data_IF_189929575185
#
_entry.id   IF_189929575185
#
_cell.length_a   1.000
_cell.length_b   1.000
_cell.length_c   1.000
_cell.angle_alpha   90.00
_cell.angle_beta   90.00
_cell.angle_gamma   90.00
#
_symmetry.space_group_name_H-M   'P 1'
#
loop_
_entity.id
_entity.type
_entity.pdbx_description
1 polymer ?
#
# COMPACT_ATOMS: atom_id res chain seq x y z
N UNK A 1 -22.97 -15.68 -9.44
CA UNK A 1 -22.93 -15.49 -8.27
C UNK A 1 -21.66 -15.58 -7.01
N UNK A 2 -20.97 -14.66 -6.69
CA UNK A 2 -19.94 -15.36 -6.26
C UNK A 2 -19.74 -16.03 -4.78
N UNK A 3 -21.05 -16.22 -4.42
CA UNK A 3 -20.84 -16.46 -3.00
C UNK A 3 -20.60 -17.92 -3.24
N UNK A 4 -20.03 -18.45 -3.68
CA UNK A 4 -19.38 -19.92 -3.39
C UNK A 4 -18.05 -20.00 -2.92
N UNK A 5 -17.61 -19.05 -1.92
CA UNK A 5 -16.65 -18.52 -1.47
C UNK A 5 -16.27 -19.78 -0.20
N UNK A 6 -15.36 -20.66 0.09
CA UNK A 6 -14.72 -21.84 0.92
C UNK A 6 -15.29 -21.68 2.11
N UNK A 7 -15.37 -23.01 2.84
CA UNK A 7 -15.24 -23.16 4.06
C UNK A 7 -14.17 -22.33 5.17
N UNK A 8 -14.06 -20.62 4.86
CA UNK A 8 -12.81 -20.09 5.57
C UNK A 8 -13.98 -19.66 6.68
N UNK A 9 -12.93 -18.21 7.48
CA UNK A 9 -13.33 -17.77 8.29
C UNK A 9 -14.00 -16.89 7.74
N UNK A 10 -15.50 -15.94 7.91
CA UNK A 10 -16.07 -15.17 7.75
C UNK A 10 -15.54 -14.08 8.23
N UNK A 11 -15.13 -12.56 7.65
CA UNK A 11 -14.91 -11.17 7.74
C UNK A 11 -15.71 -10.37 7.96
N UNK A 12 -16.55 -10.05 8.61
CA UNK A 12 -17.43 -8.64 8.21
C UNK A 12 -16.56 -7.65 7.46
N UNK A 13 -17.28 -6.81 6.59
CA UNK A 13 -16.99 -5.57 5.77
C UNK A 13 -17.02 -4.60 6.84
N UNK A 14 -16.10 -3.49 6.22
CA UNK A 14 -15.96 -2.03 7.64
C UNK A 14 -15.62 -0.81 6.17
N UNK A 15 -15.61 -0.40 7.11
CA UNK A 15 -14.77 1.24 6.44
C UNK A 15 -13.50 1.39 6.28
N UNK A 16 -13.13 -0.05 6.89
CA UNK A 16 -11.23 0.19 6.90
C UNK A 16 -10.84 1.20 7.74
N UNK A 17 -11.29 1.77 9.09
CA UNK A 17 -10.80 2.50 9.53
C UNK A 17 -9.36 2.93 9.74
N UNK A 18 -8.46 2.05 9.89
CA UNK A 18 -7.09 2.18 10.31
C UNK A 18 -6.14 1.52 8.94
N UNK A 19 -6.80 1.78 7.40
CA UNK A 19 -6.24 1.84 6.21
C UNK A 19 -5.26 2.81 6.11
N UNK A 20 -4.11 2.86 5.85
CA UNK A 20 -3.93 3.97 4.98
C UNK A 20 -4.47 4.10 3.26
N UNK A 21 -5.28 5.29 3.11
CA UNK A 21 -6.30 5.44 1.96
C UNK A 21 -6.01 6.63 1.07
N UNK A 22 -5.02 7.26 1.48
CA UNK A 22 -4.27 8.99 0.98
C UNK A 22 -4.82 8.50 -0.83
N UNK A 23 -5.92 10.03 -0.95
CA UNK A 23 -6.15 10.00 -2.56
C UNK A 23 -5.12 10.97 -2.69
N UNK A 24 -4.20 11.47 -2.28
CA UNK A 24 -3.25 12.69 -2.86
C UNK A 24 -3.92 13.89 -3.57
N UNK A 25 -4.77 14.18 -3.31
CA UNK A 25 -5.61 15.15 -3.70
C UNK A 25 -4.90 16.57 -3.44
N UNK A 26 -4.47 17.67 -4.25
CA UNK A 26 -4.02 19.12 -3.46
C UNK A 26 -2.04 18.76 -3.15
N UNK A 27 -1.84 17.51 -3.05
CA UNK A 27 -0.42 17.07 -2.81
C UNK A 27 0.98 16.19 -3.38
N UNK A 28 -0.25 16.61 -4.73
CA UNK A 28 0.70 15.06 -5.48
C UNK A 28 1.69 14.94 -6.02
N UNK A 29 2.15 16.44 -6.59
CA UNK A 29 3.64 17.00 -7.07
C UNK A 29 4.67 17.10 -5.69
N UNK A 30 4.13 17.67 -4.21
CA UNK A 30 5.23 17.20 -3.23
C UNK A 30 5.72 15.98 -3.25
N UNK A 31 4.16 15.30 -3.21
CA UNK A 31 4.59 13.73 -2.68
C UNK A 31 5.73 13.00 -3.80
N UNK A 32 5.55 13.25 -5.37
CA UNK A 32 6.01 12.57 -6.07
C UNK A 32 7.06 12.66 -5.96
N UNK A 33 8.03 13.98 -5.65
CA UNK A 33 9.04 14.84 -5.42
C UNK A 33 9.63 13.51 -3.84
N UNK A 34 8.79 13.57 -3.06
CA UNK A 34 9.36 13.03 -1.34
C UNK A 34 9.69 11.57 -2.25
N UNK A 35 8.92 11.08 -2.70
CA UNK A 35 8.97 9.46 -2.94
C UNK A 35 10.51 9.67 -3.54
N UNK A 36 10.75 10.00 -4.76
CA UNK A 36 11.93 10.15 -5.58
C UNK A 36 12.93 10.38 -4.69
N UNK A 37 13.10 11.22 -3.29
CA UNK A 37 13.94 12.02 -3.05
C UNK A 37 14.14 11.66 -1.75
N UNK A 38 12.98 10.44 -0.90
CA UNK A 38 13.20 10.40 0.34
C UNK A 38 12.82 9.10 0.71
N UNK A 39 11.53 8.57 0.31
CA UNK A 39 10.60 7.24 0.45
C UNK A 39 11.10 6.32 0.21
N UNK A 40 11.34 6.20 -1.44
CA UNK A 40 11.69 5.24 -1.74
C UNK A 40 12.92 4.49 -1.47
N UNK A 41 14.50 5.14 -1.60
CA UNK A 41 15.21 4.95 -1.23
C UNK A 41 14.91 4.29 0.93
N UNK A 42 14.59 5.05 1.70
CA UNK A 42 14.32 4.68 2.78
C UNK A 42 13.33 2.92 2.70
N UNK A 43 12.48 3.10 2.12
CA UNK A 43 11.66 2.05 2.01
C UNK A 43 12.17 0.49 1.63
N UNK A 44 13.14 0.43 0.56
CA UNK A 44 14.43 -0.17 0.22
C UNK A 44 15.20 -0.93 1.40
N UNK A 45 15.68 0.34 1.45
CA UNK A 45 16.63 0.11 3.05
C UNK A 45 15.81 -0.47 3.88
N UNK A 46 14.57 -0.38 4.42
CA UNK A 46 14.39 -0.97 5.45
C UNK A 46 13.83 -2.16 4.99
N UNK A 47 13.31 -2.77 3.86
CA UNK A 47 13.02 -3.97 3.62
C UNK A 47 13.90 -4.56 2.69
N UNK A 48 14.24 -5.20 3.01
CA UNK A 48 15.29 -6.71 1.70
C UNK A 48 13.82 -6.97 1.04
N UNK A 49 12.81 -7.34 1.07
CA UNK A 49 11.43 -8.03 0.14
C UNK A 49 11.47 -6.97 -0.54
N UNK A 50 11.08 -5.98 0.05
CA UNK A 50 10.53 -4.68 -0.61
C UNK A 50 11.50 -4.33 -1.68
N UNK A 51 12.55 -4.32 -1.11
CA UNK A 51 13.74 -3.73 -2.46
C UNK A 51 14.42 -5.01 -3.66
N UNK A 52 14.34 -5.87 -3.44
CA UNK A 52 14.08 -7.35 -4.31
C UNK A 52 12.52 -7.16 -5.06
N UNK A 53 11.49 -7.40 -4.85
CA UNK A 53 10.29 -7.08 -5.83
C UNK A 53 10.55 -5.50 -6.36
N UNK A 54 11.35 -4.68 -5.68
CA UNK A 54 10.90 -3.29 -6.69
C UNK A 54 11.79 -3.31 -8.04
N UNK A 55 12.77 -4.15 -7.66
CA UNK A 55 14.32 -4.41 -8.99
C UNK A 55 13.76 -5.76 -9.96
N UNK A 56 12.53 -6.60 -9.71
CA UNK A 56 12.33 -7.54 -10.79
C UNK A 56 10.96 -6.80 -11.45
#
# INVERSE_FOLDING_TARGET
>A
DHRNAAAGQIFSLDMAPNSVDDNYDGCTKEMANLVKTKYLEKEKSGSRKFEKSWQE
#
